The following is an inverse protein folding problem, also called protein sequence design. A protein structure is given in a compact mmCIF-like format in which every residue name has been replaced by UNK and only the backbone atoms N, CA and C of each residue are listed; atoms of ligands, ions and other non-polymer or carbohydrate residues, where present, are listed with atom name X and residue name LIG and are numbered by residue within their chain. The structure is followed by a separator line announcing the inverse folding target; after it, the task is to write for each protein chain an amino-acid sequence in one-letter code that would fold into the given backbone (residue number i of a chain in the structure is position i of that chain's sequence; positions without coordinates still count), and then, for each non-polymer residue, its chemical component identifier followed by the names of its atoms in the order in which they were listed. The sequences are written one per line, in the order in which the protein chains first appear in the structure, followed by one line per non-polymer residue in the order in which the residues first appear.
data_IF_412765411677
#
_entry.id   IF_412765411677
#
_cell.length_a   1.000
_cell.length_b   1.000
_cell.length_c   1.000
_cell.angle_alpha   90.00
_cell.angle_beta   90.00
_cell.angle_gamma   90.00
#
_symmetry.space_group_name_H-M   'P 1'
#
loop_
_entity.id
_entity.type
_entity.pdbx_description
1 polymer ?
#
# COMPACT_ATOMS: atom_id res chain seq x y z
N UNK A 1 58.41 -7.72 57.89
CA UNK A 1 56.96 -7.08 57.25
C UNK A 1 57.40 -6.72 56.12
N UNK A 2 56.55 -7.79 55.39
CA UNK A 2 56.60 -7.34 53.93
C UNK A 2 55.63 -6.33 53.62
N UNK A 3 55.90 -5.42 53.26
CA UNK A 3 54.64 -4.19 52.40
C UNK A 3 54.67 -4.57 51.26
N UNK A 4 52.89 -4.93 51.42
CA UNK A 4 52.30 -5.39 50.18
C UNK A 4 52.72 -4.53 48.97
N UNK A 5 53.15 -4.49 48.18
CA UNK A 5 53.48 -4.42 46.73
C UNK A 5 52.10 -3.30 46.41
N UNK A 6 52.40 -1.86 45.81
CA UNK A 6 51.19 -1.32 44.91
C UNK A 6 51.19 -1.21 43.85
N UNK A 7 52.18 -1.99 43.06
CA UNK A 7 52.46 -2.01 41.52
C UNK A 7 51.26 -2.79 40.88
N UNK A 8 50.49 -4.26 40.99
CA UNK A 8 49.96 -4.83 40.57
C UNK A 8 48.07 -4.43 40.59
N UNK A 9 48.14 -3.48 41.38
CA UNK A 9 46.59 -2.61 41.45
C UNK A 9 46.08 -1.78 40.50
N UNK A 10 47.83 -0.44 40.14
CA UNK A 10 47.30 0.16 38.94
C UNK A 10 46.93 -0.40 37.95
N UNK A 11 47.49 -1.37 37.27
CA UNK A 11 47.48 -2.11 35.90
C UNK A 11 45.83 -2.85 35.63
N UNK A 12 45.40 -3.51 37.04
CA UNK A 12 43.86 -4.01 36.76
C UNK A 12 43.20 -2.50 36.79
N UNK A 13 43.28 -1.82 37.17
CA UNK A 13 42.34 -0.45 37.17
C UNK A 13 42.43 0.10 35.65
N UNK A 14 43.68 0.42 35.11
CA UNK A 14 44.00 0.72 33.85
C UNK A 14 43.14 0.09 33.11
N UNK A 15 43.13 -1.18 32.99
CA UNK A 15 42.45 -2.51 31.92
C UNK A 15 41.37 -2.13 31.83
N UNK A 16 40.92 -2.17 33.44
CA UNK A 16 39.03 -2.20 33.94
C UNK A 16 38.33 -0.82 33.01
N UNK A 17 39.18 0.09 32.99
CA UNK A 17 38.62 1.90 32.47
C UNK A 17 38.54 1.26 30.74
N UNK A 18 40.14 0.84 30.28
CA UNK A 18 39.49 0.56 28.63
C UNK A 18 38.58 0.11 28.28
N UNK A 19 38.46 -1.38 29.58
CA UNK A 19 37.83 -2.16 28.81
C UNK A 19 36.01 -1.37 28.91
N UNK A 20 35.84 -1.07 30.23
CA UNK A 20 35.08 0.01 30.12
C UNK A 20 34.23 0.58 29.34
N UNK A 21 35.35 1.82 28.67
CA UNK A 21 35.05 2.78 27.57
C UNK A 21 35.24 2.40 26.39
N UNK A 22 35.28 0.91 26.36
CA UNK A 22 35.01 0.19 24.91
C UNK A 22 33.80 -0.13 24.92
N UNK A 23 33.48 -1.17 25.88
CA UNK A 23 31.62 -1.33 26.12
C UNK A 23 30.98 -0.02 26.18
N UNK A 24 31.38 0.49 26.69
CA UNK A 24 30.27 2.00 26.66
C UNK A 24 29.83 2.12 25.11
N UNK A 25 31.19 2.74 24.19
CA UNK A 25 30.95 2.69 22.50
C UNK A 25 30.51 2.17 22.39
N UNK A 26 30.65 0.64 22.70
CA UNK A 26 29.98 -0.59 21.65
C UNK A 26 28.08 -0.11 22.19
N UNK A 27 28.05 0.16 23.45
CA UNK A 27 26.47 -0.16 23.86
C UNK A 27 25.97 1.18 22.89
N UNK A 28 26.83 2.53 22.93
CA UNK A 28 26.45 3.75 22.17
C UNK A 28 26.22 3.45 21.06
N UNK A 29 27.06 2.85 19.95
CA UNK A 29 27.06 2.83 18.70
C UNK A 29 25.70 1.49 18.74
N UNK A 30 25.89 0.73 19.24
CA UNK A 30 24.53 -0.26 18.64
C UNK A 30 23.14 0.61 19.57
N UNK A 31 23.01 1.07 20.81
CA UNK A 31 21.39 1.79 20.48
C UNK A 31 21.63 2.67 19.20
N UNK A 32 22.82 3.27 18.51
CA UNK A 32 22.12 4.52 17.31
C UNK A 32 21.75 3.79 16.36
N UNK A 33 22.49 2.49 16.20
CA UNK A 33 21.88 1.58 15.09
C UNK A 33 20.58 0.90 15.14
N UNK A 34 20.25 0.42 16.23
CA UNK A 34 18.42 0.46 16.43
C UNK A 34 18.00 1.38 15.97
N UNK A 35 18.26 2.85 16.68
CA UNK A 35 17.71 3.69 16.89
C UNK A 35 17.41 4.46 15.18
N UNK A 36 18.06 4.28 14.17
CA UNK A 36 18.05 4.52 12.76
C UNK A 36 17.83 3.24 12.56
N UNK A 37 18.15 2.28 12.37
CA UNK A 37 16.88 0.65 11.65
C UNK A 37 15.45 1.26 12.35
N UNK A 38 14.98 1.45 13.37
CA UNK A 38 13.41 1.84 14.14
C UNK A 38 12.93 3.16 12.98
N UNK A 39 13.67 4.08 13.19
CA UNK A 39 13.21 5.47 12.21
C UNK A 39 13.38 4.96 10.74
N UNK A 40 14.01 4.58 10.01
CA UNK A 40 14.05 3.88 8.65
C UNK A 40 12.80 3.02 8.18
N UNK A 41 12.42 1.74 9.09
CA UNK A 41 11.16 1.06 9.42
C UNK A 41 10.08 2.09 9.59
N UNK A 42 10.23 2.71 10.16
CA UNK A 42 8.56 3.40 10.31
C UNK A 42 8.69 4.82 9.05
N UNK A 43 9.69 4.99 8.61
CA UNK A 43 9.88 5.79 7.25
C UNK A 43 9.17 4.99 6.04
N UNK A 44 9.37 3.64 6.12
CA UNK A 44 9.14 2.69 5.47
C UNK A 44 7.60 2.23 5.23
N UNK A 45 7.55 2.15 6.37
CA UNK A 45 5.90 2.01 7.17
C UNK A 45 5.00 2.70 6.19
N UNK A 46 5.22 4.15 6.71
CA UNK A 46 4.05 5.54 5.95
C UNK A 46 4.58 5.80 4.44
N UNK A 47 5.26 5.52 3.40
CA UNK A 47 5.54 5.52 2.59
C UNK A 47 4.63 4.05 1.85
N UNK A 48 4.69 3.13 2.63
CA UNK A 48 3.65 2.04 1.88
C UNK A 48 2.26 2.17 2.51
N UNK A 49 1.93 2.73 3.58
CA UNK A 49 0.60 3.36 4.16
C UNK A 49 0.11 4.50 2.93
N UNK A 50 1.32 5.34 2.97
CA UNK A 50 0.65 6.57 1.51
C UNK A 50 0.50 5.64 -0.01
N UNK A 51 1.21 4.65 -0.36
CA UNK A 51 0.94 4.50 -1.47
C UNK A 51 0.08 3.32 -1.94
N UNK A 52 -0.29 2.65 -0.40
CA UNK A 52 -2.08 1.79 -0.14
C UNK A 52 -2.99 3.01 -0.12
N UNK A 53 -2.91 3.80 0.15
CA UNK A 53 -4.01 4.72 0.77
C UNK A 53 -4.42 5.56 -0.99
N UNK A 54 -3.44 5.62 -1.64
CA UNK A 54 -3.27 5.97 -3.18
C UNK A 54 -4.03 5.03 -3.97
N UNK A 55 -3.57 3.71 -4.21
CA UNK A 55 -3.76 2.51 -4.95
C UNK A 55 -5.59 2.34 -3.83
N UNK A 56 -6.07 2.18 -2.86
CA UNK A 56 -7.31 2.32 -2.59
C UNK A 56 -8.24 3.04 -3.24
N UNK A 57 -7.68 4.44 -3.00
CA UNK A 57 -8.83 5.94 -3.42
C UNK A 57 -8.13 5.61 -4.96
N UNK A 58 -7.31 5.10 -6.04
CA UNK A 58 -7.72 5.03 -7.45
C UNK A 58 -8.71 3.71 -7.49
N UNK A 59 -9.29 3.01 -6.59
CA UNK A 59 -10.16 2.25 -6.81
C UNK A 59 -11.11 2.48 -6.78
N UNK A 60 -11.58 3.33 -5.25
CA UNK A 60 -13.09 4.06 -5.30
C UNK A 60 -13.35 5.11 -6.13
N UNK A 61 -12.31 5.73 -7.36
CA UNK A 61 -12.86 6.45 -7.88
C UNK A 61 -12.78 5.90 -9.34
N UNK A 62 -12.31 4.67 -9.93
CA UNK A 62 -12.49 3.56 -10.22
C UNK A 62 -14.27 2.88 -10.09
N UNK A 63 -14.48 2.35 -9.31
CA UNK A 63 -15.60 2.45 -8.95
C UNK A 63 -16.88 3.20 -9.00
N UNK A 64 -16.37 4.60 -8.99
CA UNK A 64 -17.28 6.19 -8.56
C UNK A 64 -17.71 5.81 -10.16
N UNK A 65 -16.41 6.31 -11.21
CA UNK A 65 -16.65 6.17 -12.19
C UNK A 65 -17.68 4.92 -13.36
N UNK A 66 -17.12 3.74 -12.88
CA UNK A 66 -18.53 3.18 -13.61
C UNK A 66 -19.73 2.84 -12.90
N UNK A 67 -20.39 3.08 -11.81
CA UNK A 67 -21.24 4.05 -11.43
C UNK A 67 -22.01 5.18 -12.07
N UNK A 68 -21.04 5.86 -12.19
CA UNK A 68 -21.48 6.92 -12.92
C UNK A 68 -22.13 6.95 -14.57
N UNK A 69 -21.16 5.83 -15.08
CA UNK A 69 -21.42 5.28 -16.55
C UNK A 69 -22.70 5.29 -16.60
N UNK A 70 -23.17 3.91 -15.64
CA UNK A 70 -24.25 3.12 -15.46
C UNK A 70 -25.18 4.49 -15.12
N UNK A 71 -25.51 5.50 -14.27
CA UNK A 71 -26.60 6.63 -13.86
C UNK A 71 -26.18 7.54 -15.37
N UNK A 72 -25.33 7.58 -16.04
CA UNK A 72 -25.33 8.36 -17.24
C UNK A 72 -25.85 7.47 -18.15
N UNK A 73 -25.83 6.70 -18.70
CA UNK A 73 -26.29 5.36 -19.65
C UNK A 73 -28.04 5.42 -19.14
N UNK A 74 -28.07 5.43 -17.79
CA UNK A 74 -30.01 5.87 -17.46
C UNK A 74 -31.05 7.14 -18.51
N UNK A 75 -29.78 8.15 -18.39
CA UNK A 75 -29.97 9.56 -19.33
C UNK A 75 -30.19 9.68 -20.57
N UNK A 76 -29.81 8.32 -20.80
CA UNK A 76 -29.77 8.37 -22.62
C UNK A 76 -30.61 8.59 -23.14
N UNK A 77 -31.03 9.47 -24.13
CA UNK A 77 -32.40 9.63 -25.08
C UNK A 77 -33.11 7.89 -25.71
N UNK A 78 -32.00 6.90 -26.33
CA UNK A 78 -32.80 5.43 -26.14
C UNK A 78 -33.37 4.98 -24.95
N UNK A 79 -32.83 5.27 -23.72
CA UNK A 79 -33.61 4.67 -22.63
C UNK A 79 -34.58 5.32 -22.44
N UNK A 80 -34.35 6.97 -22.13
CA UNK A 80 -35.58 7.36 -22.17
C UNK A 80 -36.74 7.27 -23.10
N UNK A 81 -36.69 7.22 -24.21
CA UNK A 81 -37.63 6.77 -25.30
C UNK A 81 -38.21 5.37 -25.19
N UNK A 82 -37.56 4.28 -24.61
CA UNK A 82 -37.66 3.14 -24.31
C UNK A 82 -38.88 3.16 -23.44
N UNK A 83 -38.68 4.35 -22.48
CA UNK A 83 -39.49 3.96 -21.07
C UNK A 83 -40.69 4.96 -20.98
N UNK A 84 -40.52 5.45 -22.02
CA UNK A 84 -41.70 6.25 -22.46
C UNK A 84 -42.54 5.45 -23.21
N UNK A 85 -42.11 4.26 -23.73
CA UNK A 85 -43.22 3.50 -24.69
C UNK A 85 -44.01 2.11 -23.54
N UNK A 86 -43.51 2.46 -22.66
CA UNK A 86 -43.89 1.21 -21.28
C UNK A 86 -43.31 0.21 -21.77
N UNK A 87 -42.30 -0.29 -22.85
CA UNK A 87 -41.98 -1.25 -23.14
C UNK A 87 -41.30 -1.69 -22.31
N UNK A 88 -41.15 -3.19 -21.60
CA UNK A 88 -40.04 -3.22 -20.13
C UNK A 88 -39.06 -4.29 -20.80
N UNK A 89 -39.18 -4.76 -21.33
CA UNK A 89 -38.28 -5.71 -22.85
C UNK A 89 -37.35 -4.85 -23.69
N UNK A 90 -38.43 -3.64 -24.30
CA UNK A 90 -37.59 -2.31 -25.03
C UNK A 90 -36.43 -1.51 -24.12
N UNK A 91 -37.06 -1.30 -22.63
CA UNK A 91 -36.20 -1.11 -21.80
C UNK A 91 -35.13 -1.15 -21.36
N UNK A 92 -34.91 -2.80 -21.19
CA UNK A 92 -34.09 -3.91 -21.00
C UNK A 92 -33.20 -3.92 -21.90
N UNK A 93 -33.39 -3.89 -23.68
CA UNK A 93 -32.72 -3.80 -24.35
C UNK A 93 -32.22 -2.54 -24.58
N UNK A 94 -32.71 -1.66 -24.35
CA UNK A 94 -31.75 0.04 -24.36
C UNK A 94 -31.06 -0.06 -23.68
N UNK A 95 -31.43 -0.80 -22.07
CA UNK A 95 -29.94 -0.18 -20.98
C UNK A 95 -28.43 -1.42 -21.48
N UNK A 96 -28.90 -2.68 -22.09
CA UNK A 96 -27.76 -3.93 -22.36
C UNK A 96 -26.96 -2.91 -23.43
N UNK A 97 -27.46 -2.42 -24.67
CA UNK A 97 -27.36 -1.52 -25.61
C UNK A 97 -26.06 -0.61 -25.17
N UNK A 98 -26.10 -0.04 -24.24
CA UNK A 98 -25.49 0.98 -22.96
C UNK A 98 -24.73 0.10 -22.18
N UNK A 99 -24.40 -1.36 -22.42
CA UNK A 99 -23.27 -2.37 -21.59
C UNK A 99 -24.06 -2.36 -20.22
N UNK A 100 -25.06 -1.85 -19.77
CA UNK A 100 -25.63 -2.12 -18.39
C UNK A 100 -26.70 -3.96 -18.62
N UNK A 101 -25.10 -5.15 -18.24
CA UNK A 101 -25.57 -5.79 -17.48
C UNK A 101 -25.82 -6.32 -16.29
N UNK A 102 -26.76 -7.48 -15.69
CA UNK A 102 -26.86 -8.32 -14.67
C UNK A 102 -27.83 -7.90 -14.31
N UNK A 103 -29.45 -7.29 -15.07
CA UNK A 103 -30.33 -6.24 -14.62
C UNK A 103 -31.10 -7.09 -14.14
N UNK A 104 -31.79 -7.16 -12.48
CA UNK A 104 -32.64 -7.71 -12.10
C UNK A 104 -33.92 -7.58 -12.38
N UNK A 105 -34.14 -6.06 -12.22
CA UNK A 105 -35.47 -5.21 -12.54
C UNK A 105 -35.19 -3.71 -12.91
N UNK A 106 -36.03 -3.44 -13.99
CA UNK A 106 -36.17 -1.92 -14.31
C UNK A 106 -37.68 -1.87 -14.32
N UNK A 107 -37.98 -0.42 -14.13
CA UNK A 107 -39.32 0.08 -14.19
C UNK A 107 -39.52 1.36 -13.65
N UNK A 108 -40.46 1.83 -14.35
CA UNK A 108 -41.29 3.17 -14.76
C UNK A 108 -42.06 3.46 -13.96
N UNK A 109 -42.11 4.34 -12.67
CA UNK A 109 -42.73 4.92 -11.49
C UNK A 109 -42.91 5.98 -11.65
N UNK A 110 -44.15 6.26 -11.17
CA UNK A 110 -45.35 7.87 -11.24
C UNK A 110 -44.04 8.70 -10.45
N UNK A 111 -44.40 9.81 -11.20
CA UNK A 111 -43.46 10.99 -10.71
C UNK A 111 -44.21 11.45 -8.92
N UNK A 112 -45.74 10.70 -8.86
CA UNK A 112 -46.07 11.30 -7.99
C UNK A 112 -46.23 10.06 -6.72
N UNK A 113 -45.81 10.77 -5.58
CA UNK A 113 -45.07 9.74 -4.25
C UNK A 113 -46.31 9.50 -3.56
N UNK A 114 -47.59 9.97 -3.91
CA UNK A 114 -48.77 8.95 -2.94
C UNK A 114 -48.94 8.15 -3.88
N UNK A 115 -48.84 8.15 -5.44
CA UNK A 115 -49.59 7.22 -6.41
C UNK A 115 -48.76 6.09 -6.35
N UNK A 116 -47.06 6.31 -6.08
CA UNK A 116 -46.64 5.30 -5.77
C UNK A 116 -46.44 4.51 -4.67
N UNK A 117 -47.51 4.90 -3.30
CA UNK A 117 -47.57 4.25 -2.04
C UNK A 117 -48.80 2.93 -2.07
N UNK A 118 -49.45 3.54 -3.34
CA UNK A 118 -50.71 2.86 -3.55
C UNK A 118 -50.75 1.66 -4.87
N UNK A 119 -49.76 1.35 -5.26
CA UNK A 119 -49.56 0.93 -6.48
C UNK A 119 -48.36 -0.48 -6.40
N UNK A 120 -47.78 -0.54 -5.59
CA UNK A 120 -46.46 -1.09 -5.88
C UNK A 120 -45.71 -2.03 -5.09
N UNK A 121 -44.77 -2.76 -5.35
CA UNK A 121 -44.21 -3.59 -4.29
C UNK A 121 -42.84 -3.33 -3.52
N UNK A 122 -42.95 -2.36 -4.39
CA UNK A 122 -41.38 -1.01 -3.96
C UNK A 122 -42.07 -0.26 -2.58
N UNK A 123 -42.91 0.01 -2.69
CA UNK A 123 -43.65 0.58 -1.20
C UNK A 123 -43.09 -0.31 -0.13
N UNK A 124 -43.09 -1.01 -0.10
CA UNK A 124 -42.71 -2.62 0.92
C UNK A 124 -41.76 -2.11 1.44
N UNK A 125 -40.68 -1.97 0.78
CA UNK A 125 -39.09 -1.37 0.54
C UNK A 125 -38.62 -0.26 1.39
N UNK A 126 -38.81 0.27 2.09
CA UNK A 126 -38.63 1.53 2.70
C UNK A 126 -37.41 2.46 2.16
N UNK A 127 -36.30 1.35 1.75
CA UNK A 127 -35.10 2.00 1.12
C UNK A 127 -35.04 2.41 -0.16
N UNK A 128 -36.28 1.46 -0.69
CA UNK A 128 -36.04 2.07 -2.49
C UNK A 128 -37.26 2.82 -2.47
N UNK A 129 -37.98 3.68 -1.35
CA UNK A 129 -39.20 4.20 -1.62
C UNK A 129 -38.14 5.75 -0.95
N UNK A 130 -37.57 5.63 -0.13
CA UNK A 130 -36.53 6.73 -0.10
C UNK A 130 -35.68 7.33 -1.19
N UNK A 131 -35.19 6.29 -1.54
CA UNK A 131 -34.68 6.63 -2.99
C UNK A 131 -35.43 7.14 -3.98
N UNK A 132 -36.84 7.29 -4.38
CA UNK A 132 -37.20 7.27 -5.20
C UNK A 132 -37.65 8.70 -5.47
N UNK A 133 -38.02 8.82 -3.82
CA UNK A 133 -38.25 10.27 -3.64
C UNK A 133 -37.07 10.89 -3.76
N UNK A 134 -36.03 10.76 -2.74
CA UNK A 134 -34.88 11.94 -3.24
C UNK A 134 -34.57 11.98 -4.54
N UNK A 135 -34.70 10.85 -5.45
CA UNK A 135 -34.17 10.82 -7.20
C UNK A 135 -35.90 12.20 -7.49
N UNK A 136 -36.56 12.00 -7.07
CA UNK A 136 -38.01 13.21 -7.60
C UNK A 136 -37.34 14.27 -7.19
N UNK A 137 -36.97 14.29 -5.66
CA UNK A 137 -36.29 15.94 -5.35
C UNK A 137 -35.18 16.72 -5.76
N UNK A 138 -33.90 15.63 -6.26
CA UNK A 138 -32.63 15.92 -7.02
C UNK A 138 -32.84 15.65 -8.03
N UNK A 139 -33.20 15.42 -9.00
CA UNK A 139 -33.60 14.46 -9.81
C UNK A 139 -32.63 13.35 -9.93
N UNK A 140 -32.03 12.54 -8.91
CA UNK A 140 -30.94 11.59 -8.88
C UNK A 140 -31.29 11.06 -7.24
N UNK A 141 -30.86 9.93 -7.03
CA UNK A 141 -30.38 9.43 -6.02
C UNK A 141 -29.23 8.94 -5.80
N UNK A 142 -28.63 8.77 -4.13
CA UNK A 142 -27.47 7.86 -4.45
C UNK A 142 -27.59 6.77 -4.44
N UNK A 143 -26.36 6.15 -5.46
CA UNK A 143 -26.58 4.49 -5.06
C UNK A 143 -26.81 3.90 -4.43
N UNK A 144 -27.24 3.04 -3.82
CA UNK A 144 -27.42 1.90 -2.39
C UNK A 144 -27.41 0.58 -2.70
N UNK A 145 -27.10 -0.42 -2.14
CA UNK A 145 -27.55 -1.58 -1.74
C UNK A 145 -28.72 -1.65 -0.87
N UNK A 146 -30.00 -2.41 -1.74
CA UNK A 146 -31.52 -2.68 -0.80
C UNK A 146 -30.85 -4.45 0.03
N UNK A 147 -31.27 -4.21 0.85
CA UNK A 147 -31.36 -5.48 1.80
C UNK A 147 -30.09 -6.59 1.94
N UNK A 148 -28.70 -5.28 2.24
CA UNK A 148 -27.43 -5.90 2.61
C UNK A 148 -27.47 -7.04 3.92
N UNK A 149 -26.63 -8.22 2.75
CA UNK A 149 -26.35 -9.43 3.83
C UNK A 149 -27.38 -10.24 3.39
N UNK A 150 -28.48 -10.25 2.64
CA UNK A 150 -29.70 -11.04 2.76
C UNK A 150 -29.71 -11.41 0.59
N UNK A 151 -30.17 -12.91 0.55
CA UNK A 151 -30.13 -13.32 -0.84
C UNK A 151 -30.78 -12.37 -1.54
N UNK A 152 -31.63 -11.46 -1.31
CA UNK A 152 -32.08 -10.82 -2.40
C UNK A 152 -31.65 -9.33 -2.34
N UNK A 153 -30.32 -9.11 -1.63
CA UNK A 153 -29.25 -7.93 -1.78
C UNK A 153 -29.18 -7.39 -3.31
N UNK A 154 -29.94 -6.16 -3.64
CA UNK A 154 -29.14 -5.72 -4.90
C UNK A 154 -29.02 -4.45 -4.86
N UNK A 155 -28.05 -3.73 -5.75
CA UNK A 155 -27.80 -2.49 -6.22
C UNK A 155 -29.05 -1.86 -6.96
N UNK A 156 -28.91 -0.60 -6.18
CA UNK A 156 -30.00 0.21 -7.18
C UNK A 156 -30.17 1.94 -7.25
N UNK A 157 -30.62 2.18 -8.56
CA UNK A 157 -30.40 3.39 -8.77
C UNK A 157 -31.15 4.17 -9.26
N UNK A 158 -32.02 5.02 -8.82
CA UNK A 158 -33.11 5.63 -9.10
C UNK A 158 -32.49 7.57 -9.79
N UNK A 159 -33.42 7.60 -11.02
CA UNK A 159 -32.88 8.79 -11.82
C UNK A 159 -34.53 8.86 -12.38
N UNK A 160 -34.78 10.36 -11.99
CA UNK A 160 -35.88 11.14 -12.84
C UNK A 160 -35.75 11.23 -14.31
N UNK A 161 -36.83 10.80 -14.81
CA UNK A 161 -36.84 11.41 -16.07
C UNK A 161 -37.31 12.80 -16.55
N UNK A 162 -36.95 13.17 -17.88
CA UNK A 162 -37.03 14.02 -18.17
C UNK A 162 -39.09 14.70 -18.47
N UNK A 163 -39.58 15.57 -18.10
CA UNK A 163 -40.31 15.75 -17.68
C UNK A 163 -41.34 14.89 -16.91
N UNK A 164 -42.52 14.75 -17.22
CA UNK A 164 -43.86 14.40 -16.44
C UNK A 164 -43.79 12.41 -16.52
N UNK A 165 -42.44 12.21 -17.01
CA UNK A 165 -42.33 10.79 -17.46
C UNK A 165 -42.55 9.89 -15.51
N UNK A 166 -41.95 10.64 -14.63
CA UNK A 166 -41.56 9.88 -13.26
C UNK A 166 -39.99 9.71 -12.97
N UNK A 167 -40.04 8.57 -12.53
CA UNK A 167 -38.85 7.93 -11.93
C UNK A 167 -38.61 6.42 -12.10
N UNK A 168 -37.39 6.37 -13.08
CA UNK A 168 -36.39 5.02 -13.49
C UNK A 168 -36.02 4.22 -12.38
N UNK A 169 -36.63 2.78 -11.40
CA UNK A 169 -35.87 2.72 -11.05
C UNK A 169 -35.55 1.61 -11.17
N UNK A 170 -33.70 1.19 -10.92
CA UNK A 170 -33.08 -0.01 -11.72
C UNK A 170 -32.54 -0.59 -10.98
N UNK A 171 -32.26 -1.82 -10.78
CA UNK A 171 -31.80 -2.97 -10.03
C UNK A 171 -30.77 -3.85 -10.53
N UNK A 172 -29.84 -4.01 -10.05
CA UNK A 172 -28.62 -4.62 -10.43
C UNK A 172 -28.21 -5.42 -9.55
N UNK A 173 -27.78 -6.97 -9.79
CA UNK A 173 -26.97 -7.59 -8.93
C UNK A 173 -25.83 -6.67 -7.98
N UNK A 174 -25.51 -7.14 -6.73
CA UNK A 174 -24.09 -6.21 -6.56
C UNK A 174 -22.88 -7.32 -6.92
N UNK A 175 -23.06 -8.04 -7.50
CA UNK A 175 -21.38 -8.77 -8.23
C UNK A 175 -21.30 -7.54 -9.26
N UNK A 176 -22.22 -6.59 -9.82
CA UNK A 176 -21.71 -5.99 -11.07
C UNK A 176 -20.28 -5.07 -10.19
N UNK A 177 -20.68 -4.75 -9.48
CA UNK A 177 -19.94 -3.74 -8.43
C UNK A 177 -18.61 -4.89 -7.80
N UNK A 178 -18.75 -6.06 -7.13
CA UNK A 178 -17.88 -7.22 -6.41
C UNK A 178 -17.04 -7.00 -7.40
N UNK A 179 -17.24 -7.20 -8.79
CA UNK A 179 -16.87 -7.84 -9.80
C UNK A 179 -15.39 -6.85 -10.10
N UNK A 180 -15.51 -5.33 -9.75
CA UNK A 180 -14.69 -4.30 -9.64
C UNK A 180 -13.65 -4.14 -8.51
N UNK A 181 -13.57 -4.92 -7.84
CA UNK A 181 -13.27 -5.23 -6.60
C UNK A 181 -11.85 -6.05 -6.97
N UNK A 182 -10.87 -5.46 -6.97
CA UNK A 182 -9.59 -6.30 -7.36
C UNK A 182 -8.49 -6.17 -6.11
N UNK A 183 -7.75 -6.85 -5.46
CA UNK A 183 -6.80 -6.89 -4.72
C UNK A 183 -5.69 -6.42 -5.35
N UNK A 184 -5.42 -5.32 -4.82
CA UNK A 184 -3.86 -4.55 -5.25
C UNK A 184 -2.98 -5.71 -4.46
N UNK A 185 -1.55 -5.68 -5.20
CA UNK A 185 -0.91 -6.01 -3.89
C UNK A 185 0.05 -5.56 -2.77
N UNK A 186 -0.95 -3.71 -2.72
CA UNK A 186 -0.32 -2.98 -1.69
C UNK A 186 -1.14 -3.37 -0.75
N UNK A 187 -2.11 -3.94 -0.90
CA UNK A 187 -3.56 -3.89 -0.13
C UNK A 187 -3.62 -5.73 0.92
N UNK A 188 -3.57 -5.65 1.72
CA UNK A 188 -3.80 -6.90 2.42
C UNK A 188 -5.77 -7.60 2.64
N UNK A 189 -6.14 -6.20 2.65
CA UNK A 189 -7.73 -6.60 2.62
C UNK A 189 -7.75 -5.27 2.11
N UNK A 190 -9.56 -5.56 1.03
CA UNK A 190 -10.10 -4.79 0.43
C UNK A 190 -10.92 -5.34 0.33
N UNK A 191 -12.79 -4.45 0.91
CA UNK A 191 -14.17 -4.64 0.91
C UNK A 191 -14.85 -3.31 0.33
N UNK A 192 -15.90 -3.81 0.04
CA UNK A 192 -16.83 -2.74 -0.63
C UNK A 192 -17.73 -2.82 0.65
N UNK A 193 -18.23 -2.10 1.17
CA UNK A 193 -19.67 -1.95 2.45
C UNK A 193 -20.29 -0.70 2.10
N UNK A 194 -21.67 -1.30 2.44
CA UNK A 194 -22.03 0.44 2.41
C UNK A 194 -22.50 0.50 4.10
N UNK A 195 -22.47 2.45 4.01
CA UNK A 195 -22.57 3.06 4.87
C UNK A 195 -23.79 2.74 5.71
N UNK A 196 -24.57 2.17 7.05
CA UNK A 196 -25.37 2.32 7.44
C UNK A 196 -25.29 2.65 8.71
N UNK A 197 -26.57 3.15 9.39
CA UNK A 197 -26.42 3.40 11.02
C UNK A 197 -27.22 2.08 11.97
N UNK A 198 -26.42 1.91 12.78
CA UNK A 198 -25.25 2.23 13.09
C UNK A 198 -23.53 1.98 12.88
N UNK A 199 -23.62 1.08 11.53
CA UNK A 199 -22.54 -0.11 10.99
C UNK A 199 -22.73 0.06 9.55
N UNK A 200 -21.21 -0.08 9.14
CA UNK A 200 -20.94 -0.58 7.78
C UNK A 200 -21.46 -2.11 7.64
N UNK A 201 -22.10 -2.46 6.58
CA UNK A 201 -22.50 -3.53 6.01
C UNK A 201 -21.46 -4.15 4.94
N UNK A 202 -20.60 -5.13 5.52
CA UNK A 202 -19.71 -5.65 4.26
C UNK A 202 -20.44 -6.41 2.73
N UNK A 203 -20.24 -6.14 2.12
CA UNK A 203 -20.67 -6.35 0.35
C UNK A 203 -20.43 -7.50 -0.06
N UNK A 204 -19.15 -7.74 -0.23
CA UNK A 204 -17.83 -8.02 -1.03
C UNK A 204 -16.49 -7.83 -0.45
N UNK A 205 -15.48 -8.93 0.08
CA UNK A 205 -14.37 -8.53 0.48
C UNK A 205 -13.28 -9.23 -0.27
N UNK A 206 -11.82 -9.10 -0.55
CA UNK A 206 -10.78 -9.85 -0.92
C UNK A 206 -9.90 -10.08 0.46
N UNK A 207 -9.29 -10.43 0.04
CA UNK A 207 -8.26 -11.05 1.22
C UNK A 207 -8.03 -10.97 2.33
N UNK A 208 -7.50 -11.16 3.24
CA UNK A 208 -7.24 -11.27 4.42
C UNK A 208 -6.35 -11.16 5.67
N UNK A 209 -6.27 -10.80 6.60
CA UNK A 209 -5.62 -10.22 7.81
C UNK A 209 -5.90 -9.17 8.86
N UNK A 210 -5.43 -9.13 10.18
CA UNK A 210 -5.57 -8.63 10.93
C UNK A 210 -5.40 -7.14 11.04
N UNK A 211 -5.92 -6.24 9.67
CA UNK A 211 -5.17 -5.07 9.57
C UNK A 211 -6.02 -4.23 9.96
N UNK A 212 -5.50 -3.11 10.47
CA UNK A 212 -5.96 -1.46 10.57
C UNK A 212 -7.16 -1.14 9.42
N UNK A 213 -7.90 -1.45 9.40
CA UNK A 213 -9.23 -0.70 8.30
C UNK A 213 -9.88 0.52 8.00
N UNK A 214 -9.06 1.37 7.02
CA UNK A 214 -9.95 2.65 6.91
C UNK A 214 -10.80 2.71 6.06
N UNK A 215 -11.31 3.33 5.53
CA UNK A 215 -12.57 3.55 4.71
C UNK A 215 -12.88 5.33 4.08
N UNK A 216 -12.57 5.05 2.42
CA UNK A 216 -12.97 5.91 1.40
C UNK A 216 -14.43 5.52 1.00
N UNK A 217 -15.37 6.63 1.16
CA UNK A 217 -16.35 7.33 0.56
C UNK A 217 -16.38 6.81 -0.78
N UNK A 218 -17.58 6.66 -1.40
CA UNK A 218 -17.68 5.88 -3.05
C UNK A 218 -18.03 7.24 -3.73
N UNK A 219 -17.77 8.07 -4.16
CA UNK A 219 -18.79 9.72 -4.41
C UNK A 219 -20.18 9.10 -5.47
N UNK A 220 -20.94 9.74 -5.36
CA UNK A 220 -22.20 9.80 -5.88
C UNK A 220 -23.13 8.34 -5.20
N UNK A 221 -22.58 7.85 -4.19
CA UNK A 221 -23.41 6.65 -4.16
C UNK A 221 -23.16 6.51 -1.90
N UNK A 222 -23.77 5.48 -1.32
CA UNK A 222 -24.12 5.09 -0.08
C UNK A 222 -22.92 4.35 0.42
N UNK A 223 -22.07 3.67 -0.80
CA UNK A 223 -20.80 2.56 -0.60
C UNK A 223 -19.84 2.93 -0.38
N UNK A 224 -18.82 2.38 0.35
CA UNK A 224 -17.84 2.78 0.76
C UNK A 224 -16.72 1.79 0.82
N UNK A 225 -15.33 2.06 0.16
CA UNK A 225 -14.06 1.07 0.34
C UNK A 225 -13.44 0.99 1.57
N UNK A 226 -13.53 -0.07 2.02
CA UNK A 226 -13.01 -0.64 2.99
C UNK A 226 -11.55 -1.30 2.89
N UNK A 227 -10.41 -0.62 3.01
CA UNK A 227 -9.17 -0.96 2.91
C UNK A 227 -8.44 -0.98 4.23
N UNK A 228 -7.66 -1.99 3.83
CA UNK A 228 -6.17 -2.29 4.91
C UNK A 228 -4.92 -3.56 4.92
N UNK A 229 -3.70 -2.97 5.46
CA UNK A 229 -2.32 -3.07 5.23
C UNK A 229 -1.82 -3.73 6.99
N UNK A 230 -1.43 -4.98 6.92
CA UNK A 230 -1.18 -5.40 8.07
C UNK A 230 0.66 -4.52 8.01
N UNK A 231 0.56 -3.65 9.41
CA UNK A 231 1.69 -3.69 9.71
C UNK A 231 2.73 -4.38 10.32
N UNK A 232 4.13 -3.94 10.51
CA UNK A 232 5.20 -4.80 10.68
C UNK A 232 5.37 -4.45 12.28
N UNK A 233 4.13 -4.69 12.97
CA UNK A 233 3.77 -3.94 13.95
C UNK A 233 3.65 -3.24 15.10
N UNK A 234 3.71 -2.77 16.38
CA UNK A 234 3.03 -1.52 17.03
C UNK A 234 4.02 -0.59 16.34
N UNK A 235 3.72 0.38 15.96
CA UNK A 235 4.32 1.59 15.60
C UNK A 235 5.58 1.93 16.55
N UNK A 236 6.61 2.13 16.47
CA UNK A 236 7.40 2.51 17.33
C UNK A 236 7.75 3.71 17.65
N UNK A 237 7.01 4.69 18.65
CA UNK A 237 7.18 6.07 18.85
C UNK A 237 8.13 6.62 18.31
N UNK A 238 8.36 7.31 17.24
CA UNK A 238 9.34 8.34 16.41
C UNK A 238 9.99 8.93 17.63
N UNK A 239 9.53 9.31 19.02
CA UNK A 239 10.14 10.53 20.40
C UNK A 239 11.21 9.29 20.56
N UNK A 240 10.28 7.94 20.66
CA UNK A 240 11.67 6.98 21.73
C UNK A 240 12.59 6.51 20.82
N UNK A 241 12.32 6.45 19.90
CA UNK A 241 13.82 5.80 18.87
C UNK A 241 14.55 7.06 18.69
N UNK A 242 14.09 8.04 18.62
CA UNK A 242 14.90 9.30 18.93
C UNK A 242 15.80 9.50 20.18
N UNK A 243 14.75 9.47 21.32
CA UNK A 243 15.77 9.14 23.18
C UNK A 243 16.31 8.16 22.92
N UNK A 244 16.72 7.33 22.15
CA UNK A 244 16.89 5.71 22.44
C UNK A 244 18.48 6.44 21.50
N UNK A 245 18.72 6.90 20.36
CA UNK A 245 19.40 7.71 19.60
C UNK A 245 19.87 8.61 20.36
N UNK A 246 19.92 9.48 20.93
CA UNK A 246 20.49 10.71 21.47
C UNK A 246 21.38 10.40 23.02
N UNK A 247 20.65 9.35 23.47
CA UNK A 247 21.17 8.57 24.59
C UNK A 247 22.34 7.70 24.32
N UNK A 248 22.21 7.16 23.00
CA UNK A 248 23.16 6.06 22.76
C UNK A 248 24.30 7.25 22.23
N UNK A 249 24.53 8.47 21.76
CA UNK A 249 25.57 9.19 21.36
C UNK A 249 25.77 9.86 22.64
N UNK A 250 25.11 10.38 23.25
CA UNK A 250 25.39 10.41 24.87
C UNK A 250 26.85 9.56 25.46
N UNK A 251 26.21 8.33 25.38
CA UNK A 251 27.20 7.06 26.02
C UNK A 251 27.83 6.90 25.04
N UNK A 252 28.08 7.16 23.77
CA UNK A 252 29.22 6.77 23.18
C UNK A 252 30.16 8.13 23.04
N UNK A 253 29.86 9.50 23.36
CA UNK A 253 30.80 10.40 23.21
C UNK A 253 31.30 10.56 25.01
N UNK A 254 30.44 10.08 26.26
CA UNK A 254 31.74 9.92 27.16
C UNK A 254 32.14 8.74 27.23
N UNK A 255 31.98 7.64 26.65
CA UNK A 255 33.35 6.75 26.15
C UNK A 255 34.30 7.07 25.37
N UNK A 256 33.81 7.72 24.54
CA UNK A 256 34.91 8.46 24.08
C UNK A 256 36.16 9.54 24.80
N UNK A 257 35.38 10.40 25.53
CA UNK A 257 36.25 10.96 26.74
C UNK A 257 37.03 10.51 27.76
N UNK A 258 35.95 9.27 28.55
CA UNK A 258 37.45 8.22 29.00
C UNK A 258 38.25 7.48 28.63
N UNK A 259 38.38 7.09 26.97
CA UNK A 259 39.30 6.66 26.14
C UNK A 259 40.35 7.93 25.86
N UNK A 260 40.07 9.16 25.83
CA UNK A 260 40.78 10.29 25.04
C UNK A 260 41.44 10.69 26.73
N UNK A 261 40.96 10.45 28.19
CA UNK A 261 41.25 11.07 29.15
C UNK A 261 42.53 9.15 29.28
N UNK A 262 42.27 8.12 28.95
CA UNK A 262 43.27 7.36 29.37
C UNK A 262 44.78 7.34 28.85
N UNK A 263 44.16 7.72 27.65
CA UNK A 263 45.42 7.75 26.42
C UNK A 263 46.11 8.82 27.01
N UNK A 264 45.82 10.14 27.29
CA UNK A 264 46.93 11.25 28.11
C UNK A 264 47.44 10.92 28.78
N UNK A 265 46.87 10.20 30.21
CA UNK A 265 47.11 9.99 31.17
C UNK A 265 48.23 8.72 31.01
N UNK A 266 48.17 7.74 29.96
CA UNK A 266 49.52 7.25 29.36
C UNK A 266 50.51 7.70 28.93
N UNK A 267 50.00 9.61 27.86
CA UNK A 267 50.99 9.94 27.64
C UNK A 267 51.92 11.16 28.33
N UNK A 268 51.22 11.16 30.21
CA UNK A 268 51.43 12.18 30.81
C UNK A 268 52.93 11.41 31.73
N UNK A 269 52.46 9.79 31.89
CA UNK A 269 52.61 8.93 32.66
C UNK A 269 54.18 8.36 32.50
N UNK A 270 54.44 8.58 31.04
CA UNK A 270 55.61 8.51 30.28
C UNK A 270 56.55 8.78 30.40
N UNK A 271 56.62 10.36 30.89
CA UNK A 271 57.60 11.22 30.69
C UNK A 271 58.48 11.58 32.15
N UNK A 272 57.87 10.27 33.15
CA UNK A 272 58.65 10.82 34.55
C UNK A 272 59.83 9.64 34.87
N UNK A 273 59.82 8.13 34.44
CA UNK A 273 61.37 7.41 34.09
C UNK A 273 61.90 7.05 32.80
N UNK A 274 62.37 8.47 32.31
CA UNK A 274 63.37 7.78 31.50
C UNK A 274 64.76 8.76 31.93
N UNK A 275 65.31 8.89 33.06
CA UNK A 275 66.63 10.08 33.51
C UNK A 275 67.47 9.31 34.20
N UNK A 276 67.95 7.98 34.40
CA UNK A 276 69.18 7.99 34.88
C UNK A 276 69.71 6.48 33.81
N UNK A 277 71.05 6.73 33.04
CA UNK A 277 71.54 5.54 32.39
C UNK A 277 72.54 4.92 33.20
N UNK A 278 72.91 3.97 32.45
CA UNK A 278 74.14 3.47 32.66
C UNK A 278 74.25 2.82 31.56
N UNK A 279 75.16 3.02 30.58
CA UNK A 279 76.22 3.17 29.41
C UNK A 279 76.93 1.96 29.97
N UNK A 280 77.49 1.12 29.43
CA UNK A 280 78.87 0.89 28.64
C UNK A 280 79.01 -0.90 28.06
N UNK A 281 79.61 -0.86 27.24
CA UNK A 281 79.52 -0.92 25.87
C UNK A 281 79.82 -1.73 24.71
N UNK A 282 79.64 -1.35 23.40
CA UNK A 282 80.27 -2.13 21.98
C UNK A 282 81.27 -3.12 21.91
N UNK A 283 81.00 -4.56 21.56
CA UNK A 283 81.00 -5.00 19.75
C UNK A 283 82.51 -5.37 19.68
N UNK A 284 82.81 -6.32 18.68
CA UNK A 284 82.82 -6.70 17.62
C UNK A 284 82.54 -8.39 17.27
N UNK A 285 83.11 -8.67 15.92
CA UNK A 285 81.52 -9.46 15.11
C UNK A 285 82.42 -10.83 14.77
N UNK A 286 81.72 -11.62 14.20
CA UNK A 286 82.21 -13.13 14.05
C UNK A 286 81.29 -13.78 12.73
N UNK A 287 81.13 -13.76 11.49
CA UNK A 287 81.26 -15.08 10.39
C UNK A 287 80.35 -15.95 10.66
N UNK A 288 79.45 -16.26 9.77
CA UNK A 288 79.20 -17.71 8.99
C UNK A 288 78.42 -18.61 9.24
N UNK A 289 77.25 -19.42 9.55
CA UNK A 289 76.89 -20.87 8.26
C UNK A 289 75.60 -21.57 8.59
N UNK A 290 75.26 -22.10 7.52
CA UNK A 290 74.66 -22.67 7.22
C UNK A 290 73.10 -23.53 7.90
N UNK A 291 72.26 -22.78 7.09
CA UNK A 291 70.88 -24.45 6.32
C UNK A 291 71.79 -25.55 6.15
N UNK A 292 70.74 -26.76 5.98
CA UNK A 292 69.71 -26.84 5.76
C UNK A 292 68.92 -27.84 6.16
N UNK A 293 67.81 -28.13 5.84
CA UNK A 293 67.09 -29.62 5.83
C UNK A 293 65.68 -29.63 5.67
N UNK A 294 64.96 -29.33 4.47
CA UNK A 294 63.43 -30.11 4.40
C UNK A 294 63.42 -31.04 4.40
N UNK A 295 62.17 -32.04 3.56
CA UNK A 295 60.83 -31.43 3.12
C UNK A 295 59.68 -33.20 3.36
N UNK A 296 58.69 -33.07 3.32
CA UNK A 296 58.06 -33.67 3.40
C UNK A 296 56.53 -33.65 2.92
N UNK A 297 56.37 -33.37 2.20
CA UNK A 297 54.59 -33.43 1.56
C UNK A 297 54.62 -35.21 0.87
N UNK A 298 53.53 -35.13 0.63
CA UNK A 298 52.15 -34.85 0.26
C UNK A 298 51.13 -36.02 0.43
N UNK A 299 50.07 -36.15 -0.52
CA UNK A 299 48.78 -36.25 0.06
C UNK A 299 48.12 -37.57 -0.28
N UNK A 300 46.57 -37.84 0.30
CA UNK A 300 45.96 -38.83 -0.52
C UNK A 300 44.73 -38.33 -0.63
N UNK A 301 44.10 -38.54 -1.85
CA UNK A 301 42.59 -38.84 -2.45
C UNK A 301 42.51 -40.11 -2.64
N UNK A 302 41.08 -40.55 -1.82
CA UNK A 302 40.23 -41.74 -3.23
C UNK A 302 39.03 -41.86 -2.31
N UNK A 303 37.79 -41.58 -3.07
CA UNK A 303 36.47 -42.65 -3.14
C UNK A 303 36.08 -43.06 -2.14
N UNK A 304 34.56 -42.62 -2.71
CA UNK A 304 33.82 -43.77 -2.62
C UNK A 304 32.19 -43.18 -1.80
N UNK A 305 31.18 -42.52 -3.15
CA UNK A 305 30.48 -42.91 -3.50
C UNK A 305 29.63 -44.42 -3.17
N UNK A 306 28.41 -44.20 -2.21
CA UNK A 306 26.88 -44.68 -2.64
C UNK A 306 25.86 -44.03 -2.39
N UNK A 307 24.61 -43.48 -3.28
CA UNK A 307 23.81 -44.60 -4.47
C UNK A 307 23.56 -45.36 -3.45
N UNK A 308 21.97 -45.57 -3.03
CA UNK A 308 20.90 -45.63 -4.15
C UNK A 308 19.51 -45.45 -3.66
N UNK A 309 18.61 -45.70 -4.25
CA UNK A 309 17.61 -45.15 -4.29
C UNK A 309 16.43 -46.53 -3.41
N UNK A 310 14.94 -45.74 -3.75
CA UNK A 310 13.94 -46.78 -3.61
C UNK A 310 12.91 -45.64 -4.10
N UNK A 311 12.12 -45.18 -5.41
CA UNK A 311 12.03 -46.23 -6.85
C UNK A 311 10.64 -47.21 -5.96
N UNK A 312 9.79 -46.16 -6.91
CA UNK A 312 8.64 -47.03 -7.69
C UNK A 312 7.89 -48.20 -7.19
N UNK A 313 6.42 -48.30 -7.17
CA UNK A 313 5.50 -48.18 -8.54
C UNK A 313 4.19 -48.42 -8.05
N UNK A 314 3.12 -48.06 -8.66
CA UNK A 314 2.21 -48.43 -9.76
C UNK A 314 0.82 -47.14 -10.28
N UNK A 315 0.53 -46.92 -11.27
CA UNK A 315 0.34 -47.09 -12.83
C UNK A 315 -0.65 -48.24 -13.06
N UNK A 316 -1.81 -47.16 -13.60
CA UNK A 316 -2.64 -47.39 -14.70
C UNK A 316 -3.63 -46.45 -14.96
N UNK A 317 -3.46 -45.33 -15.54
CA UNK A 317 -3.99 -45.04 -17.08
C UNK A 317 -5.41 -45.37 -17.60
N UNK A 318 -5.55 -44.60 -18.47
CA UNK A 318 -6.84 -44.64 -19.45
C UNK A 318 -8.31 -43.40 -18.44
N UNK A 319 -8.30 -42.41 -19.20
CA UNK A 319 -8.73 -41.89 -20.51
C UNK A 319 -9.20 -40.57 -21.11
N UNK A 320 -8.27 -39.67 -21.76
CA UNK A 320 -8.67 -39.62 -23.09
C UNK A 320 -9.90 -38.64 -23.17
N UNK A 321 -10.20 -37.22 -23.67
CA UNK A 321 -10.98 -36.45 -24.38
C UNK A 321 -10.18 -34.54 -24.63
N UNK A 322 -9.75 -34.78 -26.08
CA UNK A 322 -10.12 -33.65 -26.59
C UNK A 322 -10.27 -32.35 -25.97
N UNK A 323 -10.07 -30.96 -26.72
CA UNK A 323 -10.01 -31.29 -28.22
C UNK A 323 -9.12 -29.39 -28.09
N UNK A 324 -8.45 -29.48 -29.18
CA UNK A 324 -7.75 -27.96 -29.78
C UNK A 324 -7.41 -26.73 -28.86
N UNK A 325 -5.90 -26.74 -28.91
CA UNK A 325 -5.24 -25.39 -28.74
C UNK A 325 -4.41 -25.33 -30.20
N UNK A 326 -4.45 -23.93 -30.69
CA UNK A 326 -4.06 -23.58 -31.67
C UNK A 326 -2.46 -22.66 -31.46
N UNK A 327 -1.07 -22.96 -31.99
CA UNK A 327 -0.22 -22.30 -31.72
C UNK A 327 -0.39 -21.15 -31.31
N UNK A 328 -0.20 -20.44 -30.54
CA UNK A 328 -0.31 -19.02 -30.08
C UNK A 328 1.59 -18.41 -30.50
N UNK A 329 2.00 -17.84 -31.43
CA UNK A 329 2.72 -17.01 -32.26
C UNK A 329 3.33 -16.04 -30.83
N UNK A 330 4.25 -15.92 -30.10
CA UNK A 330 4.75 -15.36 -29.18
C UNK A 330 6.05 -14.66 -29.52
N UNK A 331 5.04 -13.45 -30.07
CA UNK A 331 6.13 -12.16 -30.14
C UNK A 331 6.44 -11.24 -28.85
N UNK A 332 7.49 -11.43 -28.59
CA UNK A 332 8.44 -10.63 -27.61
C UNK A 332 7.77 -9.47 -27.40
N UNK A 333 7.33 -8.88 -26.37
CA UNK A 333 7.01 -6.94 -26.41
C UNK A 333 8.28 -6.50 -26.33
N UNK A 334 8.59 -5.62 -27.25
CA UNK A 334 10.03 -4.86 -27.04
C UNK A 334 10.06 -4.48 -25.84
N UNK A 335 11.44 -3.97 -25.01
CA UNK A 335 11.60 -3.46 -23.86
C UNK A 335 11.44 -1.95 -24.41
N UNK A 336 10.11 -1.69 -23.37
CA UNK A 336 10.09 0.02 -23.40
C UNK A 336 11.38 0.97 -23.07
N UNK A 337 11.42 1.60 -23.75
CA UNK A 337 13.48 2.65 -23.58
C UNK A 337 12.55 3.26 -22.49
N UNK A 338 13.42 3.95 -21.52
CA UNK A 338 12.77 4.64 -20.07
C UNK A 338 12.85 6.14 -20.67
N UNK A 339 11.62 6.90 -20.18
CA UNK A 339 11.03 7.94 -20.79
C UNK A 339 11.66 9.57 -20.81
N UNK A 340 13.28 9.40 -19.93
CA UNK A 340 14.01 9.72 -20.11
C UNK A 340 15.13 9.99 -21.14
N UNK A 341 14.86 9.25 -22.39
CA UNK A 341 15.02 9.60 -23.49
C UNK A 341 13.90 10.51 -24.61
N UNK A 342 12.97 10.54 -24.28
CA UNK A 342 11.89 11.39 -25.37
C UNK A 342 11.84 12.52 -25.11
N UNK A 343 12.83 13.19 -23.98
CA UNK A 343 12.12 14.51 -23.48
C UNK A 343 13.21 16.02 -24.28
N UNK A 344 13.68 15.55 -25.33
CA UNK A 344 14.54 16.57 -25.82
C UNK A 344 14.18 17.04 -27.04
N UNK A 345 12.75 16.85 -27.93
CA UNK A 345 12.28 17.39 -28.96
C UNK A 345 11.04 17.88 -29.21
N UNK A 346 11.02 18.99 -28.35
CA UNK A 346 9.61 19.81 -28.90
C UNK A 346 10.19 21.32 -28.59
N UNK A 347 10.92 21.77 -29.77
CA UNK A 347 11.30 23.20 -29.04
C UNK A 347 10.64 24.36 -30.39
N UNK A 348 9.51 24.73 -30.45
CA UNK A 348 9.04 25.50 -31.53
C UNK A 348 7.83 27.07 -30.31
N UNK A 349 8.18 28.22 -30.92
CA UNK A 349 7.58 28.73 -30.05
C UNK A 349 6.16 30.01 -30.90
N UNK A 350 5.99 30.63 -29.78
CA UNK A 350 4.99 31.81 -29.99
C UNK A 350 4.21 31.87 -31.25
N UNK A 351 2.90 32.07 -31.02
CA UNK A 351 2.54 33.18 -31.70
C UNK A 351 1.07 33.94 -31.36
N UNK A 352 0.93 34.76 -30.85
CA UNK A 352 0.17 36.46 -30.06
C UNK A 352 -1.60 36.44 -30.51
N UNK A 353 -2.13 36.67 -29.20
CA UNK A 353 -3.22 37.48 -29.23
C UNK A 353 -4.08 38.15 -30.03
N UNK A 354 -5.13 37.62 -30.10
CA UNK A 354 -6.26 38.72 -30.90
C UNK A 354 -7.06 39.02 -29.96
N UNK A 355 -7.37 40.05 -29.43
CA UNK A 355 -8.41 40.92 -28.92
C UNK A 355 -9.34 41.21 -29.40
N UNK A 356 -10.54 41.02 -29.07
CA UNK A 356 -12.10 41.81 -29.23
C UNK A 356 -12.90 41.52 -28.07
N UNK A 357 -12.63 42.96 -27.07
CA UNK A 357 -13.65 44.02 -27.36
C UNK A 357 -15.68 43.19 -27.24
N UNK A 358 -16.39 43.79 -25.66
CA UNK A 358 -16.97 44.57 -25.80
C UNK A 358 -18.06 44.76 -26.41
N UNK A 359 -19.73 44.55 -25.64
CA UNK A 359 -20.90 44.53 -25.95
C UNK A 359 -21.75 44.59 -24.82
N UNK A 360 -22.52 45.54 -24.10
CA UNK A 360 -22.82 46.26 -23.30
C UNK A 360 -23.94 45.47 -23.11
N UNK A 361 -24.26 45.20 -21.78
CA UNK A 361 -25.16 46.47 -20.84
C UNK A 361 -26.23 46.91 -21.20
N UNK A 362 -27.17 46.06 -21.09
CA UNK A 362 -28.69 46.23 -20.75
C UNK A 362 -29.85 45.35 -20.25
N UNK A 363 -30.04 45.26 -19.23
CA UNK A 363 -31.57 44.73 -18.80
C UNK A 363 -31.64 44.84 -16.69
N UNK A 364 -31.33 46.03 -16.70
CA UNK A 364 -32.48 45.70 -15.57
C UNK A 364 -33.46 47.14 -15.46
N UNK A 365 -34.84 46.23 -14.85
CA UNK A 365 -36.27 47.06 -15.14
C UNK A 365 -37.28 46.52 -16.23
N UNK A 366 -37.68 45.38 -15.83
CA UNK A 366 -39.10 46.11 -15.35
C UNK A 366 -40.38 45.46 -15.16
N UNK A 367 -41.35 45.86 -14.50
CA UNK A 367 -42.66 45.31 -14.16
C UNK A 367 -42.61 43.49 -13.17
N UNK A 368 -43.12 43.65 -12.33
CA UNK A 368 -44.80 44.08 -12.06
C UNK A 368 -45.42 43.33 -10.98
#
# INVERSE_FOLDING_TARGET
MNSPQPFLARDAVTDLLRLGSLVAMAIGLFAIVIAGTAIYLNLSEQLALERSDRAASQQADRIADRLSEIQTSLRDASVVDAARSGSGDGLRAALRERGVVNLLQVRLLPADVDELAAGTDIARDRAARDMVIEAIENDRADIRVLQPGTPAESLVFAQRMPGDSGVLLLRLTVGVVGNLLHRDELLDFVALAQQGNPGSTVLDARGGGAATTHSIPIEGSSLVLQWGRAGLGAPVNNRDAFIVGCAGVIVMMIGLLLRRRTRLAQHLGYTETVATGRAKPSEPPGARSTRPGAPGAAPRDHSAIATDPGRTKDRAILDAANDESEPQTIVAPAPELPEWLLDDFDDSPDEPAADNNERSSNQRRNKA
#
